data_IF_682967553977
#
_entry.id   IF_682967553977
#
_cell.length_a   1.000
_cell.length_b   1.000
_cell.length_c   1.000
_cell.angle_alpha   90.00
_cell.angle_beta   90.00
_cell.angle_gamma   90.00
#
_symmetry.space_group_name_H-M   'P 1'
#
loop_
_entity.id
_entity.type
_entity.pdbx_description
1 polymer ?
#
# COMPACT_ATOMS: atom_id res chain seq x y z
N UNK A 1 -10.90 -19.68 -15.39
CA UNK A 1 -11.33 -18.35 -14.82
C UNK A 1 -10.46 -17.55 -15.75
N UNK A 2 -11.38 -17.08 -16.30
CA UNK A 2 -11.14 -15.55 -17.07
C UNK A 2 -10.22 -14.83 -16.41
N UNK A 3 -9.27 -15.29 -17.06
CA UNK A 3 -8.33 -13.87 -16.72
C UNK A 3 -8.51 -12.38 -16.22
N UNK A 4 -9.27 -12.06 -15.13
CA UNK A 4 -9.48 -9.98 -15.37
C UNK A 4 -8.10 -10.00 -15.25
N UNK A 5 -7.56 -9.30 -16.51
CA UNK A 5 -6.51 -8.18 -16.66
C UNK A 5 -6.89 -7.30 -15.46
N UNK A 6 -5.06 -6.56 -14.81
CA UNK A 6 -5.10 -5.76 -14.07
C UNK A 6 -5.32 -4.50 -14.73
N UNK A 7 -6.91 -3.75 -14.31
CA UNK A 7 -6.78 -1.76 -14.20
C UNK A 7 -6.11 -1.65 -13.53
N UNK A 8 -4.70 -0.83 -13.89
CA UNK A 8 -3.27 -0.76 -13.51
C UNK A 8 -3.05 1.02 -14.39
N UNK A 9 -2.30 1.52 -14.04
CA UNK A 9 -1.62 2.68 -14.76
C UNK A 9 -0.33 2.42 -14.82
N UNK A 10 0.74 2.74 -16.09
CA UNK A 10 1.93 3.31 -15.02
C UNK A 10 2.39 4.26 -16.22
N UNK A 11 3.32 5.33 -15.34
CA UNK A 11 3.74 6.36 -16.11
C UNK A 11 5.24 6.16 -16.09
N UNK A 12 5.97 6.17 -17.31
CA UNK A 12 7.05 6.44 -17.43
C UNK A 12 8.19 7.42 -17.99
N UNK A 13 8.88 7.83 -17.58
CA UNK A 13 9.11 9.49 -17.80
C UNK A 13 9.82 9.62 -19.08
N UNK A 14 9.85 10.38 -19.89
CA UNK A 14 10.20 10.40 -21.18
C UNK A 14 12.37 10.59 -21.01
N UNK A 15 12.51 10.46 -19.69
CA UNK A 15 14.12 10.52 -19.74
C UNK A 15 14.21 9.66 -18.87
N UNK A 16 14.28 8.00 -18.84
CA UNK A 16 13.97 7.14 -17.20
C UNK A 16 15.84 7.13 -16.87
N UNK A 17 15.99 7.78 -16.24
CA UNK A 17 17.43 7.36 -15.78
C UNK A 17 17.67 5.96 -15.35
N UNK A 18 17.49 5.17 -16.39
CA UNK A 18 18.45 4.14 -17.20
C UNK A 18 20.19 4.37 -16.96
N UNK A 19 20.38 3.42 -16.53
CA UNK A 19 22.13 3.62 -16.46
C UNK A 19 21.87 3.39 -17.66
N UNK A 20 22.73 3.76 -18.77
CA UNK A 20 23.47 3.75 -19.96
C UNK A 20 24.55 2.63 -19.50
N UNK A 21 24.44 1.26 -20.38
CA UNK A 21 25.64 0.27 -20.17
C UNK A 21 26.33 0.95 -21.58
N UNK A 22 27.35 2.04 -21.66
CA UNK A 22 28.70 2.39 -22.07
C UNK A 22 29.31 3.11 -21.33
N UNK A 23 30.79 2.49 -21.30
CA UNK A 23 31.63 3.47 -20.84
C UNK A 23 32.17 3.71 -19.79
N UNK A 24 32.79 3.33 -19.30
CA UNK A 24 33.95 3.12 -17.46
C UNK A 24 34.53 5.13 -18.15
N UNK A 25 34.00 6.30 -17.36
CA UNK A 25 34.76 7.00 -17.20
C UNK A 25 35.75 7.17 -15.74
N UNK A 26 36.74 7.42 -16.51
CA UNK A 26 38.09 7.10 -14.88
C UNK A 26 38.02 8.70 -14.50
N UNK A 27 37.00 8.91 -13.24
CA UNK A 27 36.91 10.05 -12.44
C UNK A 27 35.80 9.96 -12.14
N UNK A 28 36.01 9.96 -10.50
CA UNK A 28 35.15 10.33 -9.20
C UNK A 28 33.41 10.01 -9.52
N UNK A 29 32.98 8.87 -10.11
CA UNK A 29 31.47 9.39 -10.38
C UNK A 29 30.95 8.50 -8.61
N UNK A 30 30.12 9.77 -8.14
CA UNK A 30 28.95 9.25 -7.41
C UNK A 30 27.95 8.20 -8.35
N UNK A 31 28.06 7.23 -7.74
CA UNK A 31 27.51 6.36 -8.74
C UNK A 31 26.12 6.52 -8.65
N UNK A 32 25.28 7.16 -10.14
CA UNK A 32 23.73 7.64 -10.05
C UNK A 32 22.97 6.72 -9.46
N UNK A 33 22.27 7.66 -8.21
CA UNK A 33 21.42 6.80 -7.60
C UNK A 33 20.42 6.65 -8.75
N UNK A 34 20.18 5.05 -8.61
CA UNK A 34 19.20 4.34 -9.89
C UNK A 34 17.53 5.12 -8.64
N UNK A 35 16.93 5.87 -10.03
CA UNK A 35 15.43 5.99 -9.25
C UNK A 35 14.69 4.99 -9.00
N UNK A 36 13.81 4.69 -7.98
CA UNK A 36 12.74 3.53 -7.61
C UNK A 36 11.61 3.65 -8.97
N UNK A 37 11.16 2.37 -9.16
CA UNK A 37 9.42 1.83 -9.63
C UNK A 37 9.21 2.50 -7.98
N UNK A 38 8.41 3.11 -8.13
CA UNK A 38 6.96 3.22 -7.02
C UNK A 38 5.80 3.00 -7.25
N UNK A 39 5.21 1.99 -6.36
CA UNK A 39 4.32 0.99 -6.74
C UNK A 39 3.01 1.77 -5.58
N UNK A 40 2.12 2.48 -6.22
CA UNK A 40 0.64 2.86 -5.28
C UNK A 40 -0.25 2.30 -5.40
N UNK A 41 -0.59 1.98 -4.12
CA UNK A 41 -1.57 1.14 -3.66
C UNK A 41 -2.40 1.53 -2.92
N UNK A 42 -3.59 2.01 -3.82
CA UNK A 42 -4.73 2.98 -3.39
C UNK A 42 -5.59 1.78 -2.37
N UNK A 43 -6.29 2.89 -1.84
CA UNK A 43 -7.50 2.89 -0.85
C UNK A 43 -8.79 2.18 -1.53
N UNK A 44 -9.75 2.01 -0.45
CA UNK A 44 -11.10 1.27 -1.61
C UNK A 44 -12.39 2.43 -1.66
N UNK A 45 -12.44 1.72 -3.10
CA UNK A 45 -13.15 3.01 -3.70
C UNK A 45 -12.67 4.40 -4.57
N UNK A 46 -11.08 4.24 -4.34
CA UNK A 46 -10.70 5.13 -4.56
C UNK A 46 -10.42 4.74 -6.42
N UNK A 47 -10.36 6.40 -6.77
CA UNK A 47 -10.02 6.25 -8.63
C UNK A 47 -8.62 6.59 -8.82
N UNK A 48 -7.96 6.20 -9.97
CA UNK A 48 -7.05 6.55 -11.15
C UNK A 48 -6.59 8.14 -10.62
N UNK A 49 -7.21 8.62 -11.03
CA UNK A 49 -7.02 10.30 -11.17
C UNK A 49 -7.30 10.45 -9.50
N UNK A 50 -7.49 10.40 -8.96
CA UNK A 50 -7.13 10.37 -6.90
C UNK A 50 -5.49 9.73 -6.83
N UNK A 51 -4.98 8.75 -7.72
CA UNK A 51 -3.53 8.25 -7.37
C UNK A 51 -2.68 9.17 -8.28
N UNK A 52 -3.04 9.65 -9.45
CA UNK A 52 -2.68 10.48 -9.90
C UNK A 52 -1.57 11.75 -9.30
N UNK A 53 -2.57 12.18 -8.67
CA UNK A 53 -2.03 13.07 -7.58
C UNK A 53 -0.85 12.76 -6.85
N UNK A 54 -0.73 11.93 -5.87
CA UNK A 54 0.08 11.33 -5.63
C UNK A 54 1.69 10.59 -6.67
N UNK A 55 1.06 9.93 -7.58
CA UNK A 55 1.46 9.81 -8.20
C UNK A 55 2.52 11.11 -8.82
N UNK A 56 2.22 12.08 -9.17
CA UNK A 56 3.05 13.24 -10.13
C UNK A 56 4.28 13.73 -8.64
N UNK A 57 4.21 13.71 -7.39
CA UNK A 57 5.37 13.59 -6.66
C UNK A 57 6.27 12.62 -7.28
N UNK A 58 6.44 11.83 -7.32
CA UNK A 58 7.46 11.15 -7.72
C UNK A 58 8.02 11.20 -9.35
N UNK A 59 6.84 10.73 -10.29
CA UNK A 59 7.11 11.05 -11.54
C UNK A 59 7.66 12.54 -11.96
N UNK A 60 7.52 13.05 -11.50
CA UNK A 60 8.28 14.60 -11.29
C UNK A 60 9.78 14.80 -11.27
N UNK A 61 9.94 13.53 -10.36
CA UNK A 61 11.61 13.19 -10.35
C UNK A 61 12.09 11.89 -10.86
N UNK A 62 11.49 11.73 -12.22
CA UNK A 62 12.18 10.88 -13.29
C UNK A 62 11.75 9.42 -12.36
N UNK A 63 10.73 9.25 -11.66
CA UNK A 63 10.59 7.68 -11.05
C UNK A 63 9.63 7.28 -11.75
N UNK A 64 9.78 5.98 -12.61
CA UNK A 64 8.32 5.17 -12.70
C UNK A 64 7.18 5.13 -11.70
N UNK A 65 6.05 5.02 -11.98
CA UNK A 65 5.52 5.34 -11.19
C UNK A 65 4.12 4.48 -11.35
N UNK A 66 3.99 2.90 -11.05
CA UNK A 66 2.72 1.94 -11.12
C UNK A 66 1.53 2.18 -10.12
N UNK A 67 0.18 2.72 -10.40
CA UNK A 67 -0.75 2.89 -9.94
C UNK A 67 -2.03 2.06 -9.85
N UNK A 68 -2.13 1.15 -8.67
CA UNK A 68 -3.38 0.25 -9.16
C UNK A 68 -4.01 0.29 -7.54
N UNK A 69 -5.33 0.06 -7.80
CA UNK A 69 -6.39 0.16 -6.53
C UNK A 69 -7.13 -1.42 -6.66
N UNK A 70 -7.17 -1.89 -6.11
CA UNK A 70 -7.67 -3.30 -5.41
C UNK A 70 -8.96 -3.55 -5.93
N UNK A 71 -10.24 -4.40 -6.30
CA UNK A 71 -11.96 -3.92 -6.46
C UNK A 71 -11.86 -3.82 -5.08
N UNK A 72 -13.12 -3.35 -4.39
CA UNK A 72 -13.39 -2.54 -3.00
C UNK A 72 -14.26 -4.16 -2.51
N UNK A 73 -14.64 -4.58 -3.61
CA UNK A 73 -15.75 -5.71 -3.09
C UNK A 73 -14.84 -6.72 -2.60
N UNK A 74 -13.55 -7.17 -3.07
CA UNK A 74 -12.70 -8.32 -2.87
C UNK A 74 -11.90 -7.95 -1.47
N UNK A 75 -11.57 -6.19 -1.30
CA UNK A 75 -11.19 -5.68 0.37
C UNK A 75 -12.42 -6.22 0.47
N UNK A 76 -13.18 -5.69 0.89
CA UNK A 76 -14.77 -5.77 2.03
C UNK A 76 -15.51 -7.11 1.60
N UNK A 77 -15.35 -8.04 1.01
CA UNK A 77 -16.24 -9.14 0.92
C UNK A 77 -15.64 -10.26 0.85
N UNK A 78 -14.63 -10.60 -0.21
CA UNK A 78 -13.58 -11.76 -0.41
C UNK A 78 -12.78 -11.87 0.83
N UNK A 79 -12.13 -11.14 1.30
CA UNK A 79 -11.33 -10.81 2.19
C UNK A 79 -11.33 -11.40 3.71
N UNK A 80 -12.99 -10.67 3.75
CA UNK A 80 -13.82 -10.82 4.94
C UNK A 80 -14.54 -12.23 5.09
N UNK A 81 -14.30 -12.93 3.68
CA UNK A 81 -15.35 -14.55 3.71
C UNK A 81 -13.59 -15.51 3.92
N UNK A 82 -12.08 -14.86 4.11
CA UNK A 82 -11.40 -15.96 3.81
C UNK A 82 -10.97 -16.04 2.10
N UNK A 83 -10.92 -15.50 1.55
CA UNK A 83 -10.75 -15.97 0.01
C UNK A 83 -9.91 -14.93 -0.26
N UNK A 84 -8.52 -15.93 -0.58
CA UNK A 84 -7.41 -14.71 -0.61
C UNK A 84 -7.25 -14.35 -2.51
N UNK A 85 -8.43 -13.87 -2.67
CA UNK A 85 -8.09 -13.24 -4.11
C UNK A 85 -7.19 -12.03 -4.06
N UNK A 86 -7.00 -10.99 -3.47
CA UNK A 86 -6.06 -10.16 -3.27
C UNK A 86 -4.84 -10.71 -3.87
N UNK A 87 -4.54 -12.08 -3.66
CA UNK A 87 -2.94 -12.74 -3.45
C UNK A 87 -2.38 -12.64 -5.29
N UNK A 88 -3.86 -13.18 -5.69
CA UNK A 88 -3.41 -13.51 -7.05
C UNK A 88 -3.20 -11.99 -8.30
N UNK A 89 -4.26 -10.83 -7.45
CA UNK A 89 -3.86 -9.95 -7.87
C UNK A 89 -2.18 -9.48 -7.81
N UNK A 90 -2.06 -9.56 -6.64
CA UNK A 90 -0.68 -9.30 -5.71
C UNK A 90 0.89 -10.04 -6.76
N UNK A 91 0.01 -11.30 -7.23
CA UNK A 91 1.30 -11.81 -7.95
C UNK A 91 1.08 -11.03 -9.23
N UNK A 92 -0.14 -11.05 -10.25
CA UNK A 92 0.11 -9.70 -11.23
C UNK A 92 0.82 -8.39 -11.35
N UNK A 93 0.67 -8.09 -10.04
CA UNK A 93 1.44 -6.93 -10.19
C UNK A 93 2.82 -6.83 -9.83
N UNK A 94 3.17 -7.70 -9.24
CA UNK A 94 4.77 -8.37 -9.54
C UNK A 94 4.90 -8.76 -11.09
N UNK A 95 4.36 -9.29 -11.33
CA UNK A 95 4.78 -9.83 -12.46
C UNK A 95 4.89 -8.63 -13.61
N UNK A 96 4.35 -7.54 -13.54
CA UNK A 96 4.54 -6.19 -14.31
C UNK A 96 5.60 -5.81 -14.21
N UNK A 97 6.51 -6.07 -13.11
CA UNK A 97 8.37 -5.44 -13.37
C UNK A 97 8.99 -6.36 -14.21
N UNK A 98 8.43 -7.92 -14.29
CA UNK A 98 9.24 -8.43 -15.27
C UNK A 98 8.59 -8.32 -16.53
N UNK A 99 7.23 -8.17 -16.67
CA UNK A 99 7.05 -7.76 -18.10
C UNK A 99 7.20 -6.38 -18.85
N UNK A 100 8.06 -5.06 -18.31
CA UNK A 100 8.03 -4.20 -18.59
C UNK A 100 9.75 -4.16 -18.70
N UNK A 101 10.60 -5.51 -18.32
CA UNK A 101 12.02 -5.41 -18.12
C UNK A 101 12.31 -3.92 -16.81
N UNK A 102 11.48 -3.91 -15.54
CA UNK A 102 12.33 -3.18 -14.68
C UNK A 102 12.27 -3.88 -13.06
N UNK A 103 12.80 -4.85 -13.36
CA UNK A 103 12.93 -5.82 -11.91
C UNK A 103 13.85 -5.77 -11.27
N UNK A 104 15.04 -5.22 -12.12
CA UNK A 104 16.08 -4.81 -11.25
C UNK A 104 16.35 -3.37 -10.90
N UNK A 105 15.34 -2.61 -11.15
CA UNK A 105 15.25 -1.01 -10.24
C UNK A 105 14.82 -1.34 -8.80
N UNK A 106 15.54 -0.69 -7.99
CA UNK A 106 14.77 -0.29 -6.45
C UNK A 106 13.52 -0.04 -6.79
N UNK A 107 12.56 -0.84 -5.52
CA UNK A 107 11.42 -0.79 -5.43
C UNK A 107 10.52 0.12 -4.13
N UNK A 108 10.10 1.18 -4.65
CA UNK A 108 9.33 2.04 -3.40
C UNK A 108 7.64 1.58 -3.11
N UNK A 109 7.08 1.15 -2.36
CA UNK A 109 5.72 1.41 -2.28
C UNK A 109 5.25 2.07 -1.42
N UNK A 110 4.26 2.83 -2.03
CA UNK A 110 3.18 3.71 -1.44
C UNK A 110 2.00 3.17 -1.16
N UNK A 111 1.29 2.62 0.26
CA UNK A 111 0.18 1.94 0.53
C UNK A 111 -0.49 2.90 0.88
N UNK A 112 -1.93 2.78 0.59
CA UNK A 112 -3.36 3.76 1.44
C UNK A 112 -4.23 2.88 1.71
N UNK A 113 -4.50 3.42 3.17
CA UNK A 113 -5.50 2.77 4.30
C UNK A 113 -5.58 1.24 3.84
N UNK A 114 -6.34 0.52 4.91
CA UNK A 114 -6.32 -0.88 4.89
C UNK A 114 -6.61 -1.58 3.56
N UNK A 115 -7.21 -0.79 2.78
CA UNK A 115 -7.40 -1.60 1.36
C UNK A 115 -5.84 -2.15 1.20
N UNK A 116 -4.97 -0.96 0.89
CA UNK A 116 -3.61 -1.29 0.09
C UNK A 116 -2.75 -1.78 0.69
N UNK A 117 -3.15 -2.11 2.34
CA UNK A 117 -2.33 -3.20 2.97
C UNK A 117 -2.73 -4.00 3.10
N UNK A 118 -4.30 -4.93 2.57
CA UNK A 118 -4.25 -6.13 2.06
C UNK A 118 -3.96 -6.77 1.04
N UNK A 119 -4.14 -6.10 0.55
CA UNK A 119 -3.04 -6.09 -1.23
C UNK A 119 -1.61 -6.72 -0.46
N UNK A 120 -1.00 -5.52 0.00
CA UNK A 120 0.75 -5.48 0.57
C UNK A 120 0.95 -6.56 1.16
N UNK A 121 0.21 -7.06 2.11
CA UNK A 121 0.37 -8.40 2.84
C UNK A 121 0.68 -9.69 1.80
N UNK A 122 0.54 -9.32 0.67
CA UNK A 122 -0.31 -11.00 -0.14
C UNK A 122 1.66 -10.67 -1.27
N UNK A 123 1.87 -9.00 -1.64
CA UNK A 123 3.35 -8.64 -1.64
C UNK A 123 4.20 -9.30 -1.24
N UNK A 124 4.67 -9.20 0.27
CA UNK A 124 5.02 -9.16 1.30
C UNK A 124 5.61 -11.05 1.48
N UNK A 125 4.41 -11.44 1.16
CA UNK A 125 4.35 -12.93 1.01
C UNK A 125 5.41 -13.37 -0.20
N UNK A 126 4.37 -13.36 -1.29
CA UNK A 126 5.06 -13.46 -2.46
C UNK A 126 6.50 -12.99 -2.73
N UNK A 127 7.11 -11.65 -2.05
CA UNK A 127 8.59 -11.52 -2.28
C UNK A 127 9.51 -12.52 -1.35
N UNK A 128 9.10 -13.49 -0.84
CA UNK A 128 9.98 -14.43 -0.36
C UNK A 128 9.80 -15.55 -0.84
N UNK A 129 8.76 -15.56 -2.05
CA UNK A 129 8.93 -17.13 -2.90
C UNK A 129 10.57 -16.81 -4.16
N UNK A 130 10.85 -17.86 -4.53
CA UNK A 130 11.84 -18.12 -5.86
C UNK A 130 11.98 -17.06 -6.93
N UNK A 131 10.28 -16.82 -7.20
CA UNK A 131 10.48 -16.27 -8.44
C UNK A 131 10.31 -13.99 -8.33
N UNK A 132 10.22 -13.88 -7.22
CA UNK A 132 9.77 -12.74 -6.71
C UNK A 132 11.15 -12.19 -5.36
N UNK A 133 11.83 -13.03 -4.94
CA UNK A 133 12.88 -12.96 -3.84
C UNK A 133 14.13 -12.15 -4.48
N UNK A 134 14.45 -11.77 -5.51
CA UNK A 134 15.60 -10.84 -6.48
C UNK A 134 15.13 -9.53 -6.16
N UNK A 135 13.53 -8.98 -6.32
CA UNK A 135 13.12 -7.48 -6.60
C UNK A 135 13.33 -6.79 -5.12
N UNK A 136 14.11 -6.09 -5.22
CA UNK A 136 14.90 -5.16 -4.25
C UNK A 136 14.08 -4.03 -3.66
N UNK A 137 12.88 -4.62 -2.61
CA UNK A 137 12.18 -3.26 -2.28
C UNK A 137 13.53 -2.39 -1.31
N UNK A 138 13.55 -1.07 -1.13
CA UNK A 138 14.19 -0.19 -0.36
C UNK A 138 13.71 0.53 0.60
N UNK A 139 11.88 0.49 0.57
CA UNK A 139 11.08 1.29 1.55
C UNK A 139 9.88 1.24 1.18
N UNK A 140 8.71 1.49 2.08
CA UNK A 140 7.38 1.87 2.26
C UNK A 140 6.88 3.11 3.51
N UNK A 141 5.91 3.48 2.24
CA UNK A 141 5.43 4.52 2.98
C UNK A 141 4.15 3.98 3.44
N UNK A 142 3.18 3.76 4.57
CA UNK A 142 2.07 3.80 4.89
C UNK A 142 1.43 5.23 5.13
N UNK A 143 0.35 5.80 4.16
CA UNK A 143 -0.45 6.44 4.30
C UNK A 143 -2.01 6.31 4.91
N UNK A 144 -2.68 6.96 6.23
CA UNK A 144 -3.66 5.85 6.40
C UNK A 144 -3.69 4.87 6.99
N UNK A 145 -3.01 4.05 7.53
CA UNK A 145 -2.88 2.49 7.52
C UNK A 145 -1.54 2.03 8.37
N UNK A 146 -1.44 0.60 8.99
CA UNK A 146 -2.57 -0.13 9.28
C UNK A 146 -2.93 0.29 10.55
N UNK A 147 -4.68 0.02 10.71
CA UNK A 147 -5.75 0.13 11.33
C UNK A 147 -6.07 -1.51 11.43
N UNK A 148 -6.20 -1.88 13.21
CA UNK A 148 -6.64 -3.13 13.67
C UNK A 148 -8.09 -3.39 13.87
N UNK A 149 -8.79 -4.26 13.43
CA UNK A 149 -9.94 -4.47 14.06
C UNK A 149 -11.13 -3.42 14.25
N UNK A 150 -10.91 -2.64 13.32
CA UNK A 150 -12.00 -1.13 13.61
C UNK A 150 -13.38 -1.70 12.78
N UNK A 151 -14.63 -2.06 13.25
CA UNK A 151 -15.64 -2.38 12.44
C UNK A 151 -16.22 -0.89 12.07
N UNK A 152 -16.52 -0.22 13.08
CA UNK A 152 -17.06 1.39 12.67
C UNK A 152 -16.01 1.82 11.42
N UNK A 153 -14.29 2.13 11.46
CA UNK A 153 -13.79 2.41 10.70
C UNK A 153 -13.98 1.90 9.47
N UNK A 154 -14.03 0.64 9.01
CA UNK A 154 -14.43 -0.29 8.25
C UNK A 154 -16.06 0.10 7.49
N UNK A 155 -16.79 0.54 8.17
CA UNK A 155 -18.24 0.73 7.72
C UNK A 155 -17.96 1.84 7.40
N UNK A 156 -17.76 2.95 8.14
CA UNK A 156 -17.43 4.53 7.54
C UNK A 156 -16.62 4.72 6.25
N UNK A 157 -16.06 3.80 5.77
CA UNK A 157 -14.59 3.65 4.63
C UNK A 157 -15.85 2.86 3.65
N UNK A 158 -16.35 1.61 3.41
CA UNK A 158 -17.65 0.96 2.96
C UNK A 158 -18.41 2.60 2.52
N UNK A 159 -19.03 3.24 3.29
CA UNK A 159 -20.19 3.71 3.16
C UNK A 159 -20.03 4.94 2.69
N UNK A 160 -18.66 5.42 2.65
CA UNK A 160 -17.61 6.32 1.57
C UNK A 160 -17.68 6.01 0.33
N UNK A 161 -17.25 4.96 0.09
CA UNK A 161 -17.11 4.30 -1.09
C UNK A 161 -18.80 4.26 -2.01
N UNK A 162 -19.59 3.80 -1.20
CA UNK A 162 -21.36 3.15 -1.79
C UNK A 162 -22.08 4.63 -1.44
N UNK A 163 -21.44 6.30 -1.25
CA UNK A 163 -22.06 6.98 -1.18
C UNK A 163 -22.83 7.70 -2.32
N UNK A 164 -22.73 7.23 -3.75
CA UNK A 164 -23.42 7.32 -4.77
C UNK A 164 -24.62 6.17 -5.38
N UNK A 165 -24.42 5.23 -4.08
CA UNK A 165 -25.45 4.21 -4.40
C UNK A 165 -27.01 4.66 -4.25
N UNK A 166 -27.76 3.66 -4.25
CA UNK A 166 -29.29 4.38 -3.59
C UNK A 166 -29.05 3.60 -2.54
N UNK A 167 -29.69 4.59 -1.66
CA UNK A 167 -29.80 4.34 0.10
C UNK A 167 -30.41 3.07 0.23
N UNK A 168 -31.23 2.14 -0.09
CA UNK A 168 -31.46 0.84 -0.26
C UNK A 168 -30.57 -0.09 -0.36
N UNK A 169 -29.76 0.25 -1.02
CA UNK A 169 -28.61 -0.75 -1.75
C UNK A 169 -27.52 -0.19 -0.98
N UNK A 170 -26.97 0.38 -0.29
CA UNK A 170 -26.14 1.07 0.20
C UNK A 170 -26.46 0.63 1.68
N UNK A 171 -27.41 0.90 2.21
CA UNK A 171 -27.60 0.01 3.66
C UNK A 171 -27.67 -1.52 3.48
N UNK A 172 -28.17 -2.30 2.71
CA UNK A 172 -28.32 -3.32 2.53
C UNK A 172 -26.44 -4.05 2.21
N UNK A 173 -26.14 -3.48 1.80
CA UNK A 173 -24.26 -3.56 1.26
C UNK A 173 -23.69 -3.39 2.80
N UNK A 174 -23.98 -2.45 3.64
CA UNK A 174 -23.36 -2.50 4.64
C UNK A 174 -23.73 -3.08 5.94
N UNK A 175 -25.17 -3.54 5.94
CA UNK A 175 -25.67 -4.97 6.65
C UNK A 175 -24.85 -5.89 6.64
N UNK A 176 -24.67 -6.03 5.05
CA UNK A 176 -24.28 -7.85 4.56
C UNK A 176 -22.83 -7.91 4.79
N UNK A 177 -22.39 -6.50 4.90
CA UNK A 177 -20.44 -6.76 4.92
C UNK A 177 -20.28 -6.89 7.27
N UNK A 178 -21.51 -5.94 7.71
CA UNK A 178 -21.17 -5.82 9.33
C UNK A 178 -21.64 -7.55 9.66
N UNK A 179 -22.78 -8.19 8.92
CA UNK A 179 -22.61 -9.60 9.28
C UNK A 179 -21.59 -10.82 9.05
N UNK A 180 -21.20 -10.36 7.86
CA UNK A 180 -19.91 -10.76 7.30
C UNK A 180 -18.59 -10.81 8.56
N UNK A 181 -18.57 -9.43 8.50
CA UNK A 181 -17.12 -9.52 9.86
C UNK A 181 -18.04 -10.04 11.26
N UNK A 182 -19.11 -10.19 11.76
CA UNK A 182 -19.47 -11.02 12.59
C UNK A 182 -19.36 -11.97 13.08
N UNK A 183 -19.91 -12.55 11.49
CA UNK A 183 -19.95 -14.23 11.68
C UNK A 183 -18.42 -14.78 11.46
N UNK A 184 -17.57 -14.24 10.57
CA UNK A 184 -16.42 -15.00 10.50
C UNK A 184 -14.80 -14.55 11.56
N UNK A 185 -15.28 -12.98 11.60
CA UNK A 185 -13.98 -12.88 12.42
C UNK A 185 -14.48 -12.70 14.20
N UNK A 186 -15.99 -12.40 14.77
CA UNK A 186 -16.34 -12.93 16.13
C UNK A 186 -16.44 -13.90 16.31
N UNK A 187 -18.08 -14.72 15.58
CA UNK A 187 -18.65 -15.91 16.09
C UNK A 187 -17.39 -17.17 15.93
N UNK A 188 -16.89 -16.98 14.64
CA UNK A 188 -15.92 -17.84 13.68
C UNK A 188 -14.39 -17.78 13.90
N UNK A 189 -14.42 -16.64 14.51
CA UNK A 189 -12.75 -16.28 14.96
C UNK A 189 -11.91 -17.80 15.26
N UNK A 190 -11.97 -18.70 16.34
CA UNK A 190 -11.33 -19.58 16.34
C UNK A 190 -11.11 -20.80 15.56
N UNK A 191 -11.97 -20.93 14.47
CA UNK A 191 -11.77 -21.44 13.36
C UNK A 191 -11.32 -21.23 12.55
N UNK A 192 -11.26 -19.91 12.28
CA UNK A 192 -11.11 -18.91 11.32
C UNK A 192 -9.25 -18.82 11.12
N UNK A 193 -9.21 -18.33 12.66
CA UNK A 193 -7.59 -18.19 13.41
C UNK A 193 -6.81 -19.09 12.66
N UNK A 194 -7.39 -20.52 12.44
CA UNK A 194 -6.07 -21.63 12.11
C UNK A 194 -5.92 -21.93 10.86
N UNK A 195 -6.73 -20.90 9.80
CA UNK A 195 -6.14 -20.60 8.71
C UNK A 195 -6.15 -19.70 7.66
N UNK A 196 -6.72 -18.74 8.96
CA UNK A 196 -6.25 -16.81 8.44
C UNK A 196 -6.05 -15.93 9.79
N UNK A 197 -4.46 -15.81 9.46
CA UNK A 197 -4.16 -15.05 10.02
C UNK A 197 -4.25 -13.43 9.68
N UNK A 198 -5.01 -12.16 10.64
CA UNK A 198 -5.19 -11.27 10.08
C UNK A 198 -4.15 -10.36 9.49
N UNK A 199 -4.38 -9.53 8.42
CA UNK A 199 -3.45 -8.34 7.74
C UNK A 199 -2.72 -7.85 9.11
N UNK A 200 -3.01 -7.41 9.77
CA UNK A 200 -2.37 -6.32 10.61
C UNK A 200 -1.05 -7.23 11.68
N UNK A 201 -2.05 -7.99 11.83
CA UNK A 201 -0.26 -9.17 12.82
C UNK A 201 0.06 -9.75 11.75
N UNK A 202 -0.05 -10.07 10.50
CA UNK A 202 1.03 -9.98 9.35
C UNK A 202 2.03 -9.45 9.38
N UNK A 203 1.52 -7.98 9.00
CA UNK A 203 2.44 -6.79 9.07
C UNK A 203 3.57 -6.62 10.11
N UNK A 204 2.81 -7.02 11.28
CA UNK A 204 3.81 -6.45 12.62
C UNK A 204 5.19 -7.57 12.71
N UNK A 205 4.51 -8.74 11.86
CA UNK A 205 5.32 -10.15 12.23
C UNK A 205 6.30 -10.42 10.62
N UNK A 206 6.05 -9.18 9.70
CA UNK A 206 6.73 -9.21 8.55
C UNK A 206 7.98 -9.41 8.55
N UNK A 207 8.48 -10.43 7.81
CA UNK A 207 10.15 -10.59 7.56
C UNK A 207 10.78 -9.03 6.91
N UNK A 208 10.28 -8.66 6.34
CA UNK A 208 10.32 -7.20 5.87
C UNK A 208 11.75 -6.55 6.73
N UNK A 209 12.73 -6.01 6.15
CA UNK A 209 13.72 -5.34 6.67
C UNK A 209 14.37 -3.54 6.21
N UNK A 210 13.02 -3.47 5.56
CA UNK A 210 13.87 -2.02 4.61
C UNK A 210 12.87 -0.66 5.53
N UNK A 211 13.16 0.17 5.58
CA UNK A 211 13.01 1.57 6.10
C UNK A 211 11.43 1.63 6.02
N UNK A 212 10.27 1.89 6.54
CA UNK A 212 9.22 2.51 6.92
C UNK A 212 8.81 3.76 7.24
N UNK A 213 7.91 4.47 6.53
CA UNK A 213 7.02 5.67 7.19
C UNK A 213 5.92 5.35 7.03
N UNK A 214 5.23 6.28 8.39
CA UNK A 214 3.81 5.81 8.40
C UNK A 214 3.14 7.17 8.65
N UNK A 215 2.37 7.34 7.84
CA UNK A 215 1.97 9.06 7.54
C UNK A 215 0.42 8.91 8.09
N UNK A 216 -0.15 9.68 9.27
CA UNK A 216 -1.58 9.57 10.18
C UNK A 216 -1.96 10.41 10.60
N UNK A 217 -3.05 10.23 11.34
CA UNK A 217 -3.63 12.07 11.15
C UNK A 217 -4.37 11.36 12.64
N UNK A 218 -4.57 11.68 14.08
CA UNK A 218 -5.66 11.55 15.46
C UNK A 218 -6.86 11.66 14.48
N UNK A 219 -6.98 12.34 13.96
CA UNK A 219 -8.02 13.22 13.34
C UNK A 219 -9.03 11.89 12.25
N UNK A 220 -8.30 11.15 12.01
CA UNK A 220 -8.45 9.98 11.24
C UNK A 220 -10.05 9.21 11.96
N UNK A 221 -11.26 9.32 11.31
CA UNK A 221 -12.52 8.13 12.03
C UNK A 221 -12.07 6.73 11.04
N UNK A 222 -11.31 6.86 10.54
CA UNK A 222 -11.58 5.25 9.62
C UNK A 222 -10.51 4.25 10.54
N UNK A 223 -8.91 5.04 10.19
CA UNK A 223 -8.04 4.56 10.78
C UNK A 223 -7.87 5.23 12.09
N UNK A 224 -7.64 4.51 13.53
CA UNK A 224 -7.66 4.78 14.44
C UNK A 224 -5.54 4.95 14.39
N UNK A 225 -5.43 6.72 14.80
CA UNK A 225 -4.09 6.51 15.24
C UNK A 225 -3.25 5.73 16.16
N UNK A 226 -3.87 5.05 17.46
CA UNK A 226 -3.30 4.28 17.82
C UNK A 226 -2.72 2.68 17.60
N UNK A 227 -3.57 2.32 16.82
CA UNK A 227 -3.19 1.35 15.79
C UNK A 227 -1.97 1.28 14.78
N UNK A 228 -1.93 2.10 14.21
CA UNK A 228 -0.46 3.25 13.87
C UNK A 228 0.54 2.89 14.47
N UNK A 229 0.35 3.72 15.30
CA UNK A 229 1.23 3.98 16.77
C UNK A 229 1.94 2.68 17.13
N UNK A 230 0.51 1.46 17.69
CA UNK A 230 1.32 0.58 17.96
C UNK A 230 2.07 -0.50 16.69
N UNK A 231 1.37 -0.44 15.63
CA UNK A 231 2.21 -0.90 14.51
C UNK A 231 3.57 -0.63 14.77
N UNK A 232 4.13 0.83 14.41
CA UNK A 232 5.30 1.60 14.53
C UNK A 232 6.05 0.92 16.09
N UNK A 233 5.88 0.88 16.83
CA UNK A 233 6.27 -0.12 18.36
C UNK A 233 6.47 -1.23 17.71
N UNK A 234 5.84 -2.16 17.64
CA UNK A 234 5.98 -3.44 16.75
C UNK A 234 7.44 -3.74 15.95
N UNK A 235 7.37 -2.72 14.61
CA UNK A 235 7.92 -2.45 13.96
C UNK A 235 9.59 -2.17 14.50
N UNK A 236 9.84 -1.42 15.07
CA UNK A 236 11.05 -0.91 15.54
C UNK A 236 11.29 -2.09 16.84
N UNK A 237 10.47 -2.72 17.63
CA UNK A 237 10.73 -3.37 18.02
C UNK A 237 11.65 -4.83 17.26
N UNK A 238 11.20 -4.98 16.34
CA UNK A 238 11.97 -5.90 15.87
C UNK A 238 13.06 -5.48 14.58
N UNK A 239 13.42 -4.09 14.95
CA UNK A 239 14.61 -3.52 14.35
C UNK A 239 14.78 -3.12 13.10
N UNK A 240 13.47 -2.64 12.37
CA UNK A 240 13.23 -2.06 11.11
C UNK A 240 12.96 -0.68 11.75
N UNK A 241 13.86 0.07 10.72
CA UNK A 241 13.53 1.62 10.80
C UNK A 241 12.40 2.13 10.41
N UNK A 242 11.67 2.38 11.66
CA UNK A 242 10.02 2.89 11.53
C UNK A 242 10.39 4.48 11.20
N UNK A 243 9.06 5.52 11.04
CA UNK A 243 9.43 6.48 11.47
C UNK A 243 7.77 7.17 11.14
N UNK A 244 7.37 7.89 11.91
CA UNK A 244 6.04 8.22 11.89
C UNK A 244 5.74 9.48 11.83
N UNK A 245 4.59 10.21 11.22
CA UNK A 245 4.38 11.80 11.05
C UNK A 245 2.57 11.75 11.52
N UNK A 246 2.17 12.38 12.39
CA UNK A 246 0.83 12.81 12.98
C UNK A 246 0.82 14.03 11.97
N UNK A 247 -0.44 14.34 11.22
CA UNK A 247 -0.50 15.44 10.65
C UNK A 247 -1.91 16.25 11.83
N UNK A 248 -2.22 15.32 12.61
CA UNK A 248 -3.38 16.11 13.44
C UNK A 248 -5.01 16.16 13.54
N UNK A 249 -4.99 16.52 12.21
CA UNK A 249 -6.47 17.17 12.00
C UNK A 249 -6.87 17.11 10.85
N UNK A 250 -6.32 16.55 9.74
CA UNK A 250 -6.47 15.92 8.16
C UNK A 250 -7.39 14.40 8.44
N UNK A 251 -8.54 14.63 7.47
CA UNK A 251 -8.84 13.33 7.64
C UNK A 251 -8.26 11.92 6.76
N UNK A 252 -8.80 10.35 6.96
CA UNK A 252 -8.88 9.81 6.02
C UNK A 252 -7.54 9.92 4.61
N UNK A 253 -6.88 9.76 4.11
CA UNK A 253 -5.99 9.84 3.31
C UNK A 253 -6.36 11.53 2.58
N UNK A 254 -6.56 12.05 3.20
CA UNK A 254 -6.20 13.73 3.05
C UNK A 254 -4.96 14.30 3.48
N UNK A 255 -3.98 14.03 3.73
CA UNK A 255 -2.69 14.26 4.27
C UNK A 255 -2.22 15.40 3.07
N UNK A 256 -1.78 14.95 1.82
CA UNK A 256 -1.61 15.34 0.62
C UNK A 256 -2.34 16.67 0.19
N UNK A 257 -3.60 16.62 0.30
CA UNK A 257 -4.97 17.55 -0.04
C UNK A 257 -4.27 18.82 1.39
N UNK A 258 -4.34 18.48 2.64
CA UNK A 258 -4.71 19.21 3.54
C UNK A 258 -3.52 20.07 4.01
N UNK A 259 -2.22 19.43 3.40
CA UNK A 259 -0.10 19.78 3.86
C UNK A 259 0.32 19.21 2.83
N UNK A 260 0.27 19.70 1.57
CA UNK A 260 0.99 19.20 -0.32
C UNK A 260 2.32 19.50 0.00
N UNK A 261 2.75 20.86 0.49
CA UNK A 261 4.42 20.84 0.54
C UNK A 261 4.82 20.04 1.46
N UNK A 262 4.17 20.01 3.01
CA UNK A 262 4.66 19.49 3.90
C UNK A 262 4.67 17.67 3.51
N UNK A 263 3.68 17.12 3.21
CA UNK A 263 3.38 15.66 2.70
C UNK A 263 4.66 15.60 1.46
N UNK A 264 4.71 15.92 0.50
CA UNK A 264 5.57 16.27 -0.73
C UNK A 264 6.97 16.39 0.34
N UNK A 265 7.44 17.11 1.12
CA UNK A 265 8.59 16.55 1.39
C UNK A 265 8.92 15.40 1.60
N UNK A 266 8.12 14.79 2.99
CA UNK A 266 8.34 13.39 3.76
C UNK A 266 8.74 12.56 2.63
N UNK A 267 7.46 12.44 1.87
CA UNK A 267 7.87 11.56 0.87
C UNK A 267 8.88 11.54 0.10
N UNK A 268 9.42 12.75 -0.48
CA UNK A 268 10.79 12.59 -1.17
C UNK A 268 11.74 12.59 -0.57
N UNK A 269 11.59 12.79 0.78
CA UNK A 269 13.08 12.78 1.51
C UNK A 269 12.92 11.15 1.97
N UNK A 270 12.09 10.85 2.21
CA UNK A 270 11.51 9.28 2.63
C UNK A 270 12.76 8.43 1.25
N UNK A 271 12.03 8.59 0.09
CA UNK A 271 12.40 8.48 -1.31
C UNK A 271 13.91 8.33 -1.14
N UNK A 272 14.37 9.40 -1.36
CA UNK A 272 15.96 9.97 -1.40
C UNK A 272 16.64 9.12 -0.47
N UNK A 273 16.32 8.89 0.83
CA UNK A 273 17.25 8.52 2.01
C UNK A 273 17.07 6.56 1.43
N UNK A 274 15.59 5.86 1.33
CA UNK A 274 16.08 4.72 1.03
C UNK A 274 16.76 4.23 -0.25
N UNK A 275 17.11 4.96 -1.43
CA UNK A 275 17.83 4.71 -2.52
C UNK A 275 19.08 4.94 -2.28
N UNK A 276 19.72 5.51 -0.97
CA UNK A 276 21.25 6.09 -0.61
C UNK A 276 21.66 5.20 0.28
N UNK A 277 20.46 4.14 0.66
CA UNK A 277 21.10 3.03 2.00
C UNK A 277 21.28 1.70 0.84
#
# INVERSE_FOLDING_TARGET
MASAELDYTIEIPDQPCWSQKNSPSPGGKEAETRQPVVILLGWGGCKDKNLAKYSAIYHKRGCIVIRYTAPWHMVFFSESLGIPSLRVLAQKLLELLFDYEIEKEPLLFHVFSNGGVMLYRYVLELLQTRRFCRLRVVGTIFDSAPGDSNLVGALRALAAILERRAAMLRLLLLVAFALVVVLFHVLLAPITALFHTHFYDRLQDAGSRWPELYLYSRADEVVLARDIERMVEARLARRVLARSVDFVSSAHVSHLRDYPTYYTSLCVDFMRNCVRC
#
